data_IF_858241243812
#
_entry.id   IF_858241243812
#
_cell.length_a   1.000
_cell.length_b   1.000
_cell.length_c   1.000
_cell.angle_alpha   90.00
_cell.angle_beta   90.00
_cell.angle_gamma   90.00
#
_symmetry.space_group_name_H-M   'P 1'
#
loop_
_entity.id
_entity.type
_entity.pdbx_description
1 polymer ?
#
# COMPACT_ATOMS: atom_id res chain seq x y z
N UNK A 1 0.48 23.43 17.98
CA UNK A 1 0.85 22.38 17.14
C UNK A 1 -0.10 21.34 18.11
N UNK A 2 -1.28 20.51 17.90
CA UNK A 2 -1.71 19.15 17.95
C UNK A 2 -0.79 17.90 17.58
N UNK A 3 -0.55 16.96 18.67
CA UNK A 3 -0.07 15.67 17.97
C UNK A 3 -1.14 14.84 18.92
N UNK A 4 -1.76 13.87 17.79
CA UNK A 4 -2.57 12.39 17.97
C UNK A 4 -1.90 11.43 17.97
N UNK A 5 -1.68 10.85 19.32
CA UNK A 5 -0.76 9.24 18.95
C UNK A 5 -0.98 8.17 20.12
N UNK A 6 -1.23 7.41 19.97
CA UNK A 6 -1.45 6.18 21.35
C UNK A 6 -0.21 5.66 21.81
N UNK A 7 1.25 5.95 20.91
CA UNK A 7 2.25 4.56 21.58
C UNK A 7 2.81 6.13 22.20
N UNK A 8 3.47 5.43 23.62
CA UNK A 8 3.98 6.15 24.88
C UNK A 8 5.48 6.48 24.61
N UNK A 9 6.29 5.47 23.33
CA UNK A 9 7.67 5.19 23.52
C UNK A 9 8.22 6.25 22.32
N UNK A 10 7.63 7.14 21.84
CA UNK A 10 8.15 7.74 20.37
C UNK A 10 8.55 9.15 20.86
N UNK A 11 9.31 10.31 20.40
CA UNK A 11 9.49 11.08 20.87
C UNK A 11 8.24 12.41 20.92
N UNK A 12 7.33 12.23 19.83
CA UNK A 12 6.25 12.95 19.28
C UNK A 12 5.26 12.82 20.32
N UNK A 13 5.24 11.93 21.98
CA UNK A 13 4.21 11.76 22.80
C UNK A 13 5.25 12.51 23.95
N UNK A 14 6.15 12.96 23.74
CA UNK A 14 7.03 13.70 25.15
C UNK A 14 6.21 15.09 25.23
N UNK A 15 6.23 15.25 26.58
CA UNK A 15 5.22 16.78 26.77
C UNK A 15 5.90 17.86 26.13
N UNK A 16 6.80 18.35 26.08
CA UNK A 16 7.54 19.80 24.88
C UNK A 16 7.25 19.55 23.83
N UNK A 17 6.96 18.64 23.06
CA UNK A 17 6.62 18.55 21.77
C UNK A 17 5.48 19.32 21.27
N UNK A 18 4.64 19.15 21.21
CA UNK A 18 3.35 20.06 21.22
C UNK A 18 2.57 20.49 22.54
N UNK A 19 1.87 21.62 21.51
CA UNK A 19 0.81 22.75 22.75
C UNK A 19 -0.11 21.65 23.51
N UNK A 20 -0.42 20.50 22.75
CA UNK A 20 -1.34 19.82 22.76
C UNK A 20 -0.90 17.95 22.67
N UNK A 21 -1.51 17.21 23.42
CA UNK A 21 -1.63 15.81 23.29
C UNK A 21 -2.27 15.00 23.21
N UNK A 22 -2.90 14.23 22.10
CA UNK A 22 -4.16 13.60 22.25
C UNK A 22 -3.67 12.38 22.69
N UNK A 23 -3.94 11.82 23.34
CA UNK A 23 -3.21 10.13 23.86
C UNK A 23 -4.59 9.07 23.63
N UNK A 24 -5.15 9.00 22.25
CA UNK A 24 -5.96 8.34 21.46
C UNK A 24 -5.80 7.39 20.48
N UNK A 25 -6.21 6.49 20.30
CA UNK A 25 -6.51 5.46 19.08
C UNK A 25 -6.67 6.16 17.74
N UNK A 26 -5.42 6.15 16.91
CA UNK A 26 -5.98 6.54 15.39
C UNK A 26 -6.98 5.55 14.49
N UNK A 27 -8.30 5.87 15.35
CA UNK A 27 -9.11 5.57 14.59
C UNK A 27 -10.40 6.58 13.81
N UNK A 28 -11.17 6.68 13.21
CA UNK A 28 -11.90 7.71 12.33
C UNK A 28 -12.46 8.29 14.01
N UNK A 29 -13.67 7.63 14.50
CA UNK A 29 -14.46 7.80 15.64
C UNK A 29 -13.63 9.17 16.32
N UNK A 30 -12.26 8.26 17.19
CA UNK A 30 -11.36 9.67 18.08
C UNK A 30 -11.25 10.57 17.54
N UNK A 31 -10.77 10.40 16.27
CA UNK A 31 -10.30 12.00 15.57
C UNK A 31 -11.21 12.75 15.14
N UNK A 32 -12.59 12.15 14.96
CA UNK A 32 -13.68 13.12 14.41
C UNK A 32 -13.47 13.61 15.94
N UNK A 33 -13.79 13.09 17.01
CA UNK A 33 -14.03 13.93 18.35
C UNK A 33 -12.98 15.06 18.63
N UNK A 34 -11.83 14.71 17.97
CA UNK A 34 -11.23 15.93 18.57
C UNK A 34 -10.68 16.93 17.63
N UNK A 35 -11.52 16.65 16.36
CA UNK A 35 -11.49 17.49 14.93
C UNK A 35 -12.59 18.63 15.47
N UNK A 36 -13.75 17.66 15.88
CA UNK A 36 -14.93 18.95 16.72
C UNK A 36 -14.46 19.91 17.69
N UNK A 37 -13.80 19.35 18.40
CA UNK A 37 -13.44 19.60 19.62
C UNK A 37 -12.29 20.78 19.22
N UNK A 38 -11.37 20.45 18.70
CA UNK A 38 -10.38 21.34 18.36
C UNK A 38 -10.34 22.51 16.78
N UNK A 39 -11.29 21.87 16.16
CA UNK A 39 -10.98 22.63 14.95
C UNK A 39 -10.18 23.35 14.36
N UNK A 40 -8.84 22.46 13.97
CA UNK A 40 -7.76 22.49 13.59
C UNK A 40 -8.02 23.26 12.23
N UNK A 41 -7.10 24.64 11.49
CA UNK A 41 -6.77 24.50 10.49
C UNK A 41 -6.11 24.15 8.94
N UNK A 42 -5.90 22.77 10.05
CA UNK A 42 -5.26 21.30 9.01
C UNK A 42 -4.76 20.48 9.35
N UNK A 43 -4.20 19.11 8.79
CA UNK A 43 -4.01 17.97 9.66
C UNK A 43 -2.85 17.49 8.70
N UNK A 44 -1.85 16.75 9.75
CA UNK A 44 -0.39 16.26 8.53
C UNK A 44 -1.19 14.94 9.01
N UNK A 45 -0.56 13.95 7.97
CA UNK A 45 -0.92 12.71 8.47
C UNK A 45 0.19 11.90 7.61
N UNK A 46 1.16 12.48 6.58
CA UNK A 46 2.24 11.34 6.51
C UNK A 46 3.43 11.09 7.38
N UNK A 47 3.33 12.05 8.60
CA UNK A 47 4.29 11.59 9.61
C UNK A 47 3.68 10.42 10.53
N UNK A 48 2.69 9.88 10.39
CA UNK A 48 2.02 8.93 11.20
C UNK A 48 2.10 7.60 10.63
N UNK A 49 2.83 7.00 9.77
CA UNK A 49 2.64 6.26 8.71
C UNK A 49 1.57 5.82 8.41
N UNK A 50 0.85 4.06 8.19
CA UNK A 50 0.15 3.72 7.54
C UNK A 50 -1.33 3.72 8.12
N UNK A 51 -0.96 4.01 9.38
CA UNK A 51 -1.99 4.40 10.24
C UNK A 51 -2.98 5.33 10.34
N UNK A 52 -1.86 6.55 10.06
CA UNK A 52 -2.76 8.16 10.07
C UNK A 52 -2.82 8.04 8.69
N UNK A 53 -2.20 7.83 7.77
CA UNK A 53 -2.49 7.99 6.12
C UNK A 53 -3.68 7.11 5.93
N UNK A 54 -4.50 6.31 6.20
CA UNK A 54 -5.38 5.69 6.38
C UNK A 54 -7.03 6.73 7.35
N UNK A 55 -6.58 7.31 7.73
CA UNK A 55 -7.78 8.42 8.13
C UNK A 55 -7.67 9.82 6.98
N UNK A 56 -6.59 10.10 5.81
CA UNK A 56 -7.23 10.93 5.18
C UNK A 56 -8.13 11.52 4.49
N UNK A 57 -8.91 10.49 4.01
CA UNK A 57 -10.34 10.21 3.62
C UNK A 57 -11.20 10.93 4.59
N UNK A 58 -11.61 10.27 5.95
CA UNK A 58 -12.07 10.47 7.23
C UNK A 58 -12.48 11.97 7.52
N UNK A 59 -10.62 12.31 7.48
CA UNK A 59 -10.53 14.56 7.68
C UNK A 59 -10.92 14.69 6.73
N UNK A 60 -10.32 14.49 5.11
CA UNK A 60 -10.51 15.25 3.71
C UNK A 60 -12.94 15.28 3.81
N UNK A 61 -13.59 14.24 4.35
CA UNK A 61 -14.56 14.05 4.20
C UNK A 61 -15.55 15.08 5.78
N UNK A 62 -14.77 15.41 6.69
CA UNK A 62 -14.84 16.18 7.94
C UNK A 62 -14.33 17.91 7.26
N UNK A 63 -14.03 18.20 6.13
CA UNK A 63 -13.83 19.47 6.21
C UNK A 63 -12.29 19.76 6.85
N UNK A 64 -11.77 18.59 7.00
CA UNK A 64 -9.90 19.41 7.42
C UNK A 64 -9.53 19.54 6.44
N UNK A 65 -8.27 20.05 6.51
CA UNK A 65 -7.20 20.54 4.69
C UNK A 65 -6.35 19.50 5.58
N UNK A 66 -6.25 19.20 4.43
CA UNK A 66 -4.82 18.10 4.69
C UNK A 66 -3.73 19.10 4.20
N UNK A 67 -2.30 18.66 5.21
CA UNK A 67 -1.40 19.82 4.63
C UNK A 67 -0.52 18.93 4.44
N UNK A 68 0.01 19.36 3.14
CA UNK A 68 1.16 18.56 2.30
C UNK A 68 0.56 17.90 1.15
N UNK A 69 0.53 16.16 1.18
CA UNK A 69 -0.05 15.41 0.00
C UNK A 69 -1.60 15.21 0.46
N UNK A 70 -2.57 15.50 -0.72
CA UNK A 70 -4.08 15.93 -0.47
C UNK A 70 -4.28 14.29 -0.53
N UNK A 71 -5.55 13.74 0.41
CA UNK A 71 -6.35 13.03 0.08
C UNK A 71 -6.56 12.06 -1.24
N UNK A 72 -6.67 12.68 -2.38
CA UNK A 72 -6.61 12.48 -3.92
C UNK A 72 -5.19 11.63 -4.45
N UNK A 73 -4.31 12.27 -4.09
CA UNK A 73 -3.08 11.99 -4.25
C UNK A 73 -2.79 10.92 -3.52
N UNK A 74 -3.16 10.89 -2.45
CA UNK A 74 -2.47 9.74 -1.55
C UNK A 74 -3.57 8.56 -1.74
N UNK A 75 -4.51 8.54 -2.20
CA UNK A 75 -5.22 7.33 -2.87
C UNK A 75 -4.05 6.98 -4.29
N UNK A 76 -4.17 7.53 -5.44
CA UNK A 76 -3.69 7.63 -6.28
C UNK A 76 -2.17 7.30 -6.62
N UNK A 77 -1.53 7.40 -4.79
CA UNK A 77 0.30 6.55 -4.49
C UNK A 77 -0.56 5.45 -4.20
N UNK A 78 -1.59 4.59 -3.35
CA UNK A 78 -2.20 3.62 -2.52
C UNK A 78 -2.20 2.71 -3.90
N UNK A 79 -3.80 3.27 -5.04
CA UNK A 79 -3.91 2.46 -6.07
C UNK A 79 -2.82 1.96 -7.36
N UNK A 80 -3.03 0.78 -7.31
CA UNK A 80 -2.16 0.57 -8.34
C UNK A 80 -2.28 0.94 -9.92
N UNK A 81 -3.40 1.06 -10.02
CA UNK A 81 -3.76 1.67 -11.63
C UNK A 81 -3.57 3.02 -11.69
N UNK A 82 -3.91 3.78 -10.76
CA UNK A 82 -3.62 5.37 -10.44
C UNK A 82 -2.18 5.77 -10.53
N UNK A 83 -1.45 4.53 -9.42
CA UNK A 83 -0.28 4.77 -9.35
C UNK A 83 0.68 4.57 -10.89
N UNK A 84 0.51 3.09 -11.72
CA UNK A 84 0.83 3.21 -12.90
C UNK A 84 1.09 4.30 -13.84
N UNK A 85 -0.29 4.88 -14.12
CA UNK A 85 -1.01 6.21 -14.52
C UNK A 85 0.23 7.12 -14.41
N UNK A 86 0.63 7.45 -13.02
CA UNK A 86 1.07 8.92 -12.78
C UNK A 86 2.84 7.99 -13.11
N UNK A 87 3.22 7.38 -13.13
CA UNK A 87 4.32 6.59 -13.48
C UNK A 87 4.71 6.60 -14.68
N UNK A 88 3.64 6.12 -15.68
CA UNK A 88 3.67 6.64 -17.34
C UNK A 88 3.71 8.11 -17.97
N UNK A 89 2.82 8.82 -16.88
CA UNK A 89 2.67 9.83 -16.97
C UNK A 89 4.34 10.88 -16.87
N UNK A 90 4.89 10.38 -15.69
CA UNK A 90 6.34 11.11 -15.55
C UNK A 90 7.23 10.50 -16.71
N UNK A 91 7.19 9.46 -17.14
CA UNK A 91 8.29 8.48 -18.20
C UNK A 91 8.92 7.42 -17.50
N UNK A 92 8.39 6.95 -15.90
CA UNK A 92 9.11 6.44 -14.94
C UNK A 92 9.03 4.97 -15.55
N UNK A 93 10.01 4.44 -16.09
CA UNK A 93 10.06 2.62 -16.15
C UNK A 93 9.70 1.72 -14.98
N UNK A 94 8.83 1.02 -15.14
CA UNK A 94 8.30 0.33 -13.94
C UNK A 94 8.79 -1.21 -14.83
N UNK A 95 8.64 -2.51 -13.70
CA UNK A 95 8.13 -3.92 -14.09
C UNK A 95 6.93 -3.90 -14.26
N UNK A 96 7.08 -4.07 -15.67
CA UNK A 96 5.86 -5.10 -16.29
C UNK A 96 5.36 -5.97 -15.77
N UNK A 97 3.76 -5.67 -15.48
CA UNK A 97 2.77 -7.14 -14.95
C UNK A 97 1.94 -7.09 -15.47
N UNK A 98 1.34 -8.50 -15.27
CA UNK A 98 0.16 -8.67 -15.22
C UNK A 98 -1.07 -9.46 -14.13
N UNK A 99 -2.13 -9.14 -14.21
CA UNK A 99 -2.83 -9.55 -12.96
C UNK A 99 -3.72 -10.92 -12.91
N UNK A 100 -3.64 -12.27 -12.64
CA UNK A 100 -4.31 -13.23 -13.57
C UNK A 100 -4.60 -13.79 -11.80
N UNK A 101 -5.65 -14.85 -12.89
CA UNK A 101 -6.44 -15.69 -12.09
C UNK A 101 -6.49 -16.91 -11.82
N UNK A 102 -5.83 -17.43 -12.95
CA UNK A 102 -5.79 -18.77 -13.35
C UNK A 102 -4.35 -19.13 -13.65
N UNK A 103 -3.97 -20.85 -13.48
CA UNK A 103 -2.80 -21.10 -14.19
C UNK A 103 -2.37 -20.49 -15.75
N UNK A 104 -3.16 -20.74 -16.48
CA UNK A 104 -2.99 -20.67 -18.08
C UNK A 104 -3.10 -19.36 -18.11
N UNK A 105 -3.70 -17.82 -17.65
CA UNK A 105 -3.84 -16.53 -18.00
C UNK A 105 -1.96 -16.58 -17.01
N UNK A 106 -1.58 -16.86 -16.10
CA UNK A 106 -0.09 -17.29 -15.34
C UNK A 106 0.84 -17.16 -16.51
N UNK A 107 0.85 -18.72 -17.07
CA UNK A 107 1.42 -18.93 -18.47
C UNK A 107 1.76 -18.24 -19.57
N UNK A 108 0.65 -17.46 -19.94
CA UNK A 108 0.05 -16.74 -21.17
C UNK A 108 1.33 -15.52 -20.16
N UNK A 109 1.02 -14.89 -19.10
CA UNK A 109 1.90 -13.63 -18.89
C UNK A 109 3.27 -14.00 -18.35
N UNK A 110 3.49 -14.40 -18.42
CA UNK A 110 4.98 -15.54 -17.86
C UNK A 110 5.72 -15.22 -19.42
N UNK A 111 5.07 -15.68 -20.37
CA UNK A 111 5.39 -16.14 -21.83
C UNK A 111 5.47 -14.48 -22.47
N UNK A 112 4.59 -13.96 -22.33
CA UNK A 112 4.88 -12.49 -22.84
C UNK A 112 6.02 -11.81 -22.28
N UNK A 113 6.21 -11.79 -20.51
CA UNK A 113 6.93 -10.68 -20.05
C UNK A 113 8.34 -11.52 -20.63
N UNK A 114 8.08 -12.87 -20.75
CA UNK A 114 9.70 -13.61 -20.54
C UNK A 114 10.14 -13.92 -19.36
N UNK A 115 11.17 -15.39 -18.99
CA UNK A 115 11.27 -16.00 -17.91
C UNK A 115 12.43 -14.64 -17.55
N UNK A 116 12.84 -14.31 -16.84
CA UNK A 116 12.03 -15.38 -15.43
C UNK A 116 11.21 -13.80 -14.83
N UNK A 117 10.15 -14.48 -14.04
CA UNK A 117 9.49 -13.81 -13.59
C UNK A 117 9.02 -13.95 -12.15
N UNK A 118 8.54 -13.14 -11.54
CA UNK A 118 7.98 -12.98 -9.97
C UNK A 118 6.40 -13.08 -9.65
N UNK A 119 6.31 -14.12 -9.37
CA UNK A 119 4.74 -14.48 -9.11
C UNK A 119 4.06 -14.38 -7.47
N UNK A 120 3.52 -13.87 -7.20
CA UNK A 120 3.48 -13.03 -5.77
C UNK A 120 1.57 -12.85 -5.21
N UNK A 121 1.08 -13.39 -4.64
CA UNK A 121 -0.34 -13.31 -4.32
C UNK A 121 -0.43 -11.75 -3.96
N UNK A 122 -1.68 -11.09 -4.37
CA UNK A 122 -2.36 -9.78 -4.13
C UNK A 122 -1.99 -9.32 -2.40
N UNK A 123 -2.24 -10.03 -1.93
CA UNK A 123 -2.76 -9.71 0.02
C UNK A 123 -1.28 -10.56 0.71
N UNK A 124 -0.40 -10.50 0.10
CA UNK A 124 0.47 -10.98 1.83
C UNK A 124 1.48 -10.08 2.15
N UNK A 125 1.35 -9.68 3.49
CA UNK A 125 2.20 -8.60 4.12
C UNK A 125 4.03 -9.61 4.06
N UNK A 126 5.16 -8.77 3.82
CA UNK A 126 6.14 -8.50 4.10
C UNK A 126 6.62 -9.71 3.33
N UNK A 127 6.09 -10.09 1.85
CA UNK A 127 6.96 -10.55 0.74
C UNK A 127 6.56 -12.12 1.04
N UNK A 128 5.80 -12.95 1.92
CA UNK A 128 5.54 -14.20 2.09
C UNK A 128 4.75 -14.86 0.65
N UNK A 129 5.20 -15.53 0.13
CA UNK A 129 4.73 -16.35 -0.92
C UNK A 129 5.03 -15.86 -1.92
N UNK A 130 5.77 -15.03 -2.10
CA UNK A 130 6.46 -14.26 -3.58
C UNK A 130 7.77 -15.57 -4.16
N UNK A 131 7.66 -15.60 -5.43
CA UNK A 131 8.42 -16.69 -5.43
C UNK A 131 8.77 -16.44 -7.15
N UNK A 132 10.37 -16.70 -7.55
CA UNK A 132 10.84 -16.16 -8.62
C UNK A 132 10.66 -17.46 -9.79
N UNK A 133 9.74 -17.64 -10.93
CA UNK A 133 9.60 -18.39 -11.57
C UNK A 133 10.77 -18.72 -13.02
N UNK A 134 11.46 -19.34 -13.15
CA UNK A 134 11.94 -19.09 -14.39
C UNK A 134 12.33 -20.71 -15.17
N UNK A 135 10.87 -20.85 -15.15
CA UNK A 135 9.89 -22.08 -15.60
C UNK A 135 8.86 -22.20 -15.86
N UNK A 136 7.84 -22.50 -16.92
CA UNK A 136 6.39 -23.10 -16.85
C UNK A 136 5.92 -24.06 -15.59
N UNK A 137 6.93 -25.09 -15.29
CA UNK A 137 7.03 -25.76 -14.08
C UNK A 137 6.79 -25.07 -12.87
N UNK A 138 7.60 -24.12 -12.67
CA UNK A 138 7.51 -23.20 -11.50
C UNK A 138 6.21 -22.71 -11.25
N UNK A 139 5.79 -21.78 -12.40
CA UNK A 139 4.52 -21.31 -12.74
C UNK A 139 3.22 -22.45 -12.03
N UNK A 140 3.13 -23.20 -12.69
CA UNK A 140 2.32 -24.47 -12.63
C UNK A 140 2.15 -25.02 -10.72
N UNK A 141 3.60 -24.99 -10.20
CA UNK A 141 3.62 -25.51 -8.88
C UNK A 141 3.45 -24.48 -7.92
N UNK A 142 3.75 -23.21 -8.05
CA UNK A 142 3.56 -21.92 -7.46
C UNK A 142 2.10 -21.59 -7.34
N UNK A 143 1.37 -21.41 -8.61
CA UNK A 143 0.02 -21.32 -8.61
C UNK A 143 -0.69 -22.73 -8.05
N UNK A 144 -0.55 -23.63 -8.03
CA UNK A 144 -0.74 -24.72 -7.14
C UNK A 144 -0.77 -24.57 -6.11
N UNK A 145 0.22 -24.21 -5.41
CA UNK A 145 0.44 -23.76 -4.17
C UNK A 145 -0.41 -22.56 -3.58
N UNK A 146 -0.42 -21.63 -4.24
CA UNK A 146 -1.07 -20.32 -4.07
C UNK A 146 -2.86 -20.53 -4.03
N UNK A 147 -3.50 -21.28 -4.92
CA UNK A 147 -4.93 -21.73 -5.12
C UNK A 147 -5.18 -22.87 -4.23
N UNK A 148 -4.60 -23.74 -3.48
CA UNK A 148 -4.69 -24.86 -2.03
C UNK A 148 -4.48 -23.69 -0.91
N UNK A 149 -3.97 -22.57 -0.94
CA UNK A 149 -3.83 -21.54 0.51
C UNK A 149 -4.83 -20.52 0.54
N UNK A 150 -5.02 -20.01 -0.86
CA UNK A 150 -6.00 -18.86 -0.98
C UNK A 150 -7.28 -19.70 -1.74
N UNK A 151 -8.53 -19.64 -1.00
CA UNK A 151 -9.96 -20.46 -1.73
C UNK A 151 -10.55 -19.81 -2.47
N UNK A 152 -10.09 -18.35 -2.87
CA UNK A 152 -11.12 -17.16 -3.38
C UNK A 152 -9.81 -16.50 -4.28
N UNK A 153 -9.22 -16.88 -5.31
CA UNK A 153 -8.92 -16.29 -6.31
C UNK A 153 -9.49 -15.26 -7.33
N UNK A 154 -10.86 -15.11 -7.07
CA UNK A 154 -11.70 -13.79 -7.69
C UNK A 154 -11.25 -12.70 -6.86
N UNK A 155 -11.05 -13.15 -5.59
CA UNK A 155 -11.01 -11.92 -4.78
C UNK A 155 -9.80 -11.34 -4.02
N UNK A 156 -8.89 -12.29 -4.46
CA UNK A 156 -7.11 -12.44 -4.16
C UNK A 156 -6.62 -12.82 -5.44
N UNK A 157 -6.76 -12.03 -6.33
CA UNK A 157 -5.35 -12.59 -8.05
C UNK A 157 -3.81 -12.34 -7.79
N UNK A 158 -3.67 -13.02 -8.24
CA UNK A 158 -2.24 -13.26 -8.11
C UNK A 158 -1.35 -11.95 -9.11
N UNK A 159 -0.70 -11.87 -9.09
CA UNK A 159 0.48 -11.31 -9.95
C UNK A 159 1.67 -11.85 -10.56
N UNK A 160 1.63 -11.47 -11.67
CA UNK A 160 3.18 -11.81 -12.53
C UNK A 160 3.68 -10.50 -13.17
N UNK A 161 4.59 -10.57 -12.00
CA UNK A 161 5.36 -9.35 -12.20
C UNK A 161 6.88 -10.04 -12.89
N UNK A 162 7.76 -8.59 -14.43
CA UNK A 162 8.79 -9.03 -15.01
C UNK A 162 10.22 -9.04 -14.16
N UNK A 163 10.68 -10.33 -13.57
CA UNK A 163 11.59 -10.14 -12.82
C UNK A 163 13.11 -9.25 -13.47
N UNK A 164 13.21 -8.38 -12.52
CA UNK A 164 14.61 -7.16 -13.21
C UNK A 164 15.98 -7.89 -12.26
N UNK A 165 16.68 -7.90 -12.74
CA UNK A 165 17.97 -8.60 -12.47
C UNK A 165 18.98 -7.00 -12.47
N UNK A 166 19.27 -6.55 -11.20
CA UNK A 166 20.08 -5.61 -11.34
C UNK A 166 20.44 -5.15 -10.12
N UNK A 167 21.16 -4.03 -9.81
CA UNK A 167 21.57 -3.47 -8.35
C UNK A 167 20.40 -3.07 -7.94
N UNK A 168 20.23 -3.50 -6.58
CA UNK A 168 19.50 -3.41 -5.60
C UNK A 168 19.87 -1.76 -4.57
N UNK A 169 19.22 -1.49 -4.38
CA UNK A 169 19.55 0.44 -4.10
C UNK A 169 18.52 0.45 -2.98
N UNK A 170 18.30 0.94 -1.62
CA UNK A 170 17.93 1.75 -0.98
C UNK A 170 17.70 3.25 -0.30
#
# INVERSE_FOLDING_TARGET
AIIVNNNPETVSTDFDVSDKLYFEPLTPEYVTNIVEAEKPDGAIVQFGGQTAIKLTKTLNDLGVTILGTDADHVDAAEDRERFDEILEYCDIQRPKGHTVFTVNEALSAAHSLGYPVLVRPSYVLGGQGMQIAASDDDIREFMGIITRTIPDLSEHPVLVDKYLMGQEVE
#
